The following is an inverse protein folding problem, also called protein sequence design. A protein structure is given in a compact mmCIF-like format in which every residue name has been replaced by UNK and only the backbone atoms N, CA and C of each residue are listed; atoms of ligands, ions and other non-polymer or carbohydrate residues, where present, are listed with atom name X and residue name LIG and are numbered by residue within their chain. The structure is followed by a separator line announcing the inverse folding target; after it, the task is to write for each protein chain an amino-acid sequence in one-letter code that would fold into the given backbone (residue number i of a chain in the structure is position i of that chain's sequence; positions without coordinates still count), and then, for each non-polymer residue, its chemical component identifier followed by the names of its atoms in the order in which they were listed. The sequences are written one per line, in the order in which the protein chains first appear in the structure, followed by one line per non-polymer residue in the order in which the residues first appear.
data_IF_880724866485
#
_entry.id   IF_880724866485
#
_cell.length_a   1.000
_cell.length_b   1.000
_cell.length_c   1.000
_cell.angle_alpha   90.00
_cell.angle_beta   90.00
_cell.angle_gamma   90.00
#
_symmetry.space_group_name_H-M   'P 1'
#
loop_
_entity.id
_entity.type
_entity.pdbx_description
1 polymer ?
#
# COMPACT_ATOMS: atom_id res chain seq x y z
N UNK A 1 18.04 -90.97 -57.61
CA UNK A 1 18.04 -90.19 -58.77
C UNK A 1 17.14 -88.73 -58.09
N UNK A 2 18.14 -87.11 -58.22
CA UNK A 2 17.85 -86.35 -58.12
C UNK A 2 17.42 -85.52 -57.22
N UNK A 3 18.12 -85.08 -55.49
CA UNK A 3 18.56 -83.99 -55.75
C UNK A 3 17.72 -82.90 -55.43
N UNK A 4 17.56 -82.34 -53.78
CA UNK A 4 17.64 -81.23 -52.93
C UNK A 4 18.21 -81.15 -52.13
N UNK A 5 18.96 -80.58 -51.28
CA UNK A 5 19.74 -80.04 -50.99
C UNK A 5 19.43 -78.62 -50.02
N UNK A 6 20.27 -78.60 -48.77
CA UNK A 6 20.00 -77.52 -47.55
C UNK A 6 19.85 -76.63 -47.42
N UNK A 7 18.85 -75.87 -46.93
CA UNK A 7 19.98 -75.14 -46.12
C UNK A 7 18.89 -74.51 -44.89
N UNK A 8 19.69 -74.38 -43.94
CA UNK A 8 19.15 -73.77 -42.41
C UNK A 8 19.51 -72.56 -42.39
N UNK A 9 18.20 -71.80 -41.93
CA UNK A 9 18.29 -70.28 -41.04
C UNK A 9 17.75 -69.90 -40.27
N UNK A 10 18.42 -68.85 -39.54
CA UNK A 10 18.65 -68.96 -38.38
C UNK A 10 17.69 -67.71 -38.66
N UNK A 11 17.38 -67.06 -37.63
CA UNK A 11 16.93 -65.86 -36.95
C UNK A 11 16.11 -65.18 -37.61
N UNK A 12 14.80 -64.27 -37.26
CA UNK A 12 14.70 -63.50 -35.64
C UNK A 12 13.11 -63.52 -35.42
N UNK A 13 12.92 -64.16 -34.51
CA UNK A 13 11.66 -64.19 -33.67
C UNK A 13 11.34 -62.31 -33.96
N UNK A 14 10.94 -61.13 -34.64
CA UNK A 14 10.28 -59.98 -34.46
C UNK A 14 9.23 -59.96 -33.27
N UNK A 15 9.23 -60.17 -32.28
CA UNK A 15 8.25 -59.26 -31.15
C UNK A 15 7.51 -58.07 -31.59
N UNK A 16 6.65 -57.83 -32.19
CA UNK A 16 6.13 -56.69 -32.15
C UNK A 16 5.80 -56.40 -30.93
N UNK A 17 6.39 -56.03 -29.76
CA UNK A 17 6.03 -54.94 -28.73
C UNK A 17 5.30 -54.31 -29.10
N UNK A 18 3.63 -54.00 -29.48
CA UNK A 18 3.23 -52.74 -29.52
C UNK A 18 3.28 -52.27 -28.32
N UNK A 19 4.13 -51.40 -28.44
CA UNK A 19 4.69 -49.89 -27.57
C UNK A 19 3.12 -49.70 -27.56
N UNK A 20 1.87 -49.69 -27.38
CA UNK A 20 0.90 -48.76 -27.01
C UNK A 20 1.61 -47.37 -25.89
N UNK A 21 1.79 -46.72 -26.53
CA UNK A 21 2.12 -45.56 -26.13
C UNK A 21 1.49 -44.76 -25.18
N UNK A 22 1.12 -45.48 -23.97
CA UNK A 22 -0.02 -44.63 -23.19
C UNK A 22 0.94 -43.12 -22.81
N UNK A 23 0.54 -42.36 -23.44
CA UNK A 23 0.67 -41.09 -23.38
C UNK A 23 -0.08 -40.81 -21.89
N UNK A 24 0.75 -41.32 -20.96
CA UNK A 24 0.66 -40.20 -19.89
C UNK A 24 0.94 -38.68 -19.88
N UNK A 25 -0.40 -38.26 -19.88
CA UNK A 25 -0.34 -36.98 -19.69
C UNK A 25 0.18 -36.86 -18.71
N UNK A 26 1.41 -36.64 -17.70
CA UNK A 26 2.04 -35.54 -16.99
C UNK A 26 1.23 -34.33 -17.51
N UNK A 27 -0.05 -34.08 -16.88
CA UNK A 27 -0.46 -32.88 -16.60
C UNK A 27 0.34 -31.96 -15.97
N UNK A 28 1.66 -31.68 -16.36
CA UNK A 28 2.31 -30.51 -15.57
C UNK A 28 1.54 -29.82 -14.48
N UNK A 29 1.04 -29.69 -13.51
CA UNK A 29 0.34 -28.83 -12.94
C UNK A 29 1.37 -27.65 -12.56
N UNK A 30 1.20 -26.91 -13.75
CA UNK A 30 1.86 -25.87 -13.73
C UNK A 30 1.07 -24.46 -13.09
N UNK A 31 0.64 -24.88 -11.54
CA UNK A 31 0.07 -23.88 -11.28
C UNK A 31 1.41 -22.91 -10.18
N UNK A 32 1.08 -21.63 -11.37
CA UNK A 32 2.22 -20.86 -10.25
C UNK A 32 0.87 -19.44 -10.62
N UNK A 33 1.10 -18.72 -9.26
CA UNK A 33 0.20 -17.88 -8.83
C UNK A 33 1.43 -16.59 -7.91
N UNK A 34 1.13 -15.53 -8.19
CA UNK A 34 1.97 -14.27 -8.45
C UNK A 34 2.41 -14.79 -10.01
N UNK A 35 1.99 -14.12 -10.90
CA UNK A 35 2.03 -14.14 -12.59
C UNK A 35 3.32 -15.21 -12.45
N UNK A 36 3.46 -16.70 -12.43
CA UNK A 36 4.69 -17.58 -12.28
C UNK A 36 5.58 -17.33 -11.49
N UNK A 37 4.81 -17.43 -9.97
CA UNK A 37 5.04 -18.00 -8.71
C UNK A 37 4.84 -18.92 -8.43
N UNK A 38 6.14 -19.13 -7.05
CA UNK A 38 5.74 -20.49 -6.48
C UNK A 38 4.90 -20.53 -5.12
N UNK A 39 4.27 -21.32 -4.82
CA UNK A 39 3.60 -21.66 -3.22
C UNK A 39 5.06 -21.02 -2.37
N UNK A 40 4.82 -20.23 -1.34
CA UNK A 40 6.11 -20.04 -0.14
C UNK A 40 5.58 -21.53 0.58
N UNK A 41 6.67 -21.81 1.44
CA UNK A 41 6.66 -23.07 2.74
C UNK A 41 6.79 -21.84 3.37
N UNK A 42 5.46 -22.68 4.60
CA UNK A 42 4.49 -22.20 5.71
C UNK A 42 6.23 -21.95 6.77
N UNK A 43 6.38 -20.66 7.21
CA UNK A 43 7.68 -20.57 8.37
C UNK A 43 8.83 -20.13 7.18
N UNK A 44 8.81 -19.33 6.09
CA UNK A 44 10.04 -19.31 5.05
C UNK A 44 10.14 -17.68 5.68
N UNK A 45 8.95 -16.77 5.43
CA UNK A 45 8.56 -15.50 5.56
C UNK A 45 8.13 -15.32 7.09
N UNK A 46 8.81 -15.11 8.06
CA UNK A 46 7.79 -15.25 9.80
C UNK A 46 7.35 -13.33 9.58
N UNK A 47 8.01 -12.72 8.87
CA UNK A 47 8.08 -11.10 9.53
C UNK A 47 6.90 -10.71 7.83
N UNK A 48 6.14 -11.31 7.72
CA UNK A 48 5.73 -10.66 6.52
C UNK A 48 4.01 -10.77 7.11
N UNK A 49 3.69 -9.32 6.47
CA UNK A 49 2.13 -8.65 7.39
C UNK A 49 1.52 -8.58 6.26
N UNK A 50 0.06 -9.62 6.49
CA UNK A 50 -0.84 -8.93 5.94
C UNK A 50 -1.55 -7.30 6.81
N UNK A 51 -1.94 -6.46 6.07
CA UNK A 51 -2.74 -5.38 6.47
C UNK A 51 -4.29 -5.19 6.36
N UNK A 52 -5.00 -5.80 7.51
CA UNK A 52 -6.44 -6.12 6.98
C UNK A 52 -7.28 -5.25 7.66
N UNK A 53 -8.27 -4.76 6.77
CA UNK A 53 -9.62 -4.05 7.02
C UNK A 53 -10.49 -4.25 8.83
N UNK A 54 -10.08 -4.20 9.85
CA UNK A 54 -10.77 -3.95 11.11
C UNK A 54 -12.31 -4.50 10.88
N UNK A 55 -12.35 -5.55 12.05
CA UNK A 55 -13.06 -6.55 11.86
C UNK A 55 -14.00 -7.36 10.55
N UNK A 56 -12.44 -7.19 10.20
CA UNK A 56 -13.00 -8.44 8.78
C UNK A 56 -11.90 -10.08 9.21
N UNK A 57 -12.10 -10.92 8.67
CA UNK A 57 -11.28 -12.01 8.56
C UNK A 57 -10.36 -11.91 7.68
N UNK A 58 -8.96 -12.23 7.94
CA UNK A 58 -7.74 -12.25 7.09
C UNK A 58 -7.32 -12.68 5.90
N UNK A 59 -8.55 -13.43 5.27
CA UNK A 59 -8.84 -13.91 4.00
C UNK A 59 -9.55 -12.89 3.44
N UNK A 60 -10.60 -12.09 3.92
CA UNK A 60 -11.33 -11.35 3.47
C UNK A 60 -10.79 -9.70 3.37
N UNK A 61 -10.86 -9.36 4.44
CA UNK A 61 -9.72 -7.87 4.93
C UNK A 61 -8.79 -7.66 3.96
N UNK A 62 -7.59 -8.54 4.34
CA UNK A 62 -6.07 -8.56 3.16
C UNK A 62 -6.84 -7.55 2.41
N UNK A 63 -6.31 -6.32 2.19
CA UNK A 63 -6.27 -5.35 0.86
C UNK A 63 -4.55 -4.98 0.87
N UNK A 64 -3.12 -4.89 1.48
CA UNK A 64 -2.05 -4.86 1.34
C UNK A 64 -1.19 -5.54 2.09
N UNK A 65 0.03 -5.81 1.73
CA UNK A 65 1.39 -6.23 2.31
C UNK A 65 1.82 -5.02 2.99
N UNK A 66 2.88 -6.06 3.78
CA UNK A 66 3.77 -5.18 4.68
C UNK A 66 4.71 -6.26 5.55
N UNK A 67 6.06 -5.59 5.96
CA UNK A 67 7.24 -6.52 6.98
C UNK A 67 7.18 -5.96 8.10
N UNK A 68 7.43 -6.92 9.34
CA UNK A 68 7.63 -6.58 10.33
C UNK A 68 8.92 -6.15 10.52
N UNK A 69 9.20 -4.81 11.36
CA UNK A 69 10.58 -5.02 11.53
C UNK A 69 11.38 -4.36 12.90
N UNK A 70 10.12 -4.71 13.31
CA UNK A 70 10.25 -5.14 15.15
C UNK A 70 9.56 -4.63 15.99
N UNK A 71 9.68 -4.62 17.65
CA UNK A 71 8.80 -4.38 18.13
C UNK A 71 7.80 -3.76 18.03
N UNK A 72 7.12 -2.37 17.68
CA UNK A 72 5.74 -2.04 17.03
C UNK A 72 5.42 -1.74 16.20
N UNK A 73 6.96 -1.82 15.05
CA UNK A 73 6.62 -1.08 13.34
C UNK A 73 6.23 -2.14 12.51
N UNK A 74 5.95 -1.90 11.66
CA UNK A 74 5.86 -2.95 10.05
C UNK A 74 6.05 -1.60 9.52
N UNK A 75 6.67 -1.94 8.08
CA UNK A 75 6.99 -1.11 7.12
C UNK A 75 5.92 -1.52 5.84
N UNK A 76 5.52 -0.46 4.96
CA UNK A 76 4.72 -0.81 3.88
C UNK A 76 4.47 0.59 2.94
N UNK A 77 3.81 0.57 2.04
CA UNK A 77 3.50 1.67 1.23
C UNK A 77 2.37 2.91 1.38
N UNK A 78 2.78 3.79 1.49
CA UNK A 78 1.76 5.09 1.57
C UNK A 78 0.87 5.06 1.11
N UNK A 79 0.56 4.15 0.02
CA UNK A 79 -0.83 4.09 -0.84
C UNK A 79 -1.71 3.47 -0.66
N UNK A 80 -1.39 2.53 0.44
CA UNK A 80 -2.13 1.58 1.49
C UNK A 80 -3.08 1.97 2.53
N UNK A 81 -2.50 2.74 2.89
CA UNK A 81 -2.75 3.73 4.13
C UNK A 81 -3.49 4.94 4.08
N UNK A 82 -3.19 5.49 2.95
CA UNK A 82 -3.79 6.76 1.96
C UNK A 82 -4.71 6.83 2.71
N UNK A 83 -5.36 8.25 3.52
CA UNK A 83 -6.81 8.24 3.96
C UNK A 83 -7.40 7.10 4.71
N UNK A 84 -6.54 5.97 5.34
CA UNK A 84 -7.07 5.38 6.76
C UNK A 84 -6.35 6.38 7.88
N UNK A 85 -7.99 5.66 8.82
CA UNK A 85 -7.43 6.32 10.17
C UNK A 85 -7.02 4.63 11.18
N UNK A 86 -5.74 4.90 11.91
CA UNK A 86 -5.41 3.56 12.63
C UNK A 86 -6.71 2.36 13.18
N UNK A 87 -7.79 3.15 13.42
CA UNK A 87 -8.89 2.44 14.10
C UNK A 87 -9.83 1.58 12.81
N UNK A 88 -9.43 2.25 11.42
CA UNK A 88 -9.92 1.48 9.99
C UNK A 88 -9.20 0.26 9.34
N UNK A 89 -7.73 -0.37 10.46
CA UNK A 89 -7.28 -1.48 10.18
C UNK A 89 -6.88 -2.33 11.31
N UNK A 90 -6.24 -3.18 11.07
CA UNK A 90 -5.74 -4.20 12.11
C UNK A 90 -4.50 -4.50 11.07
N UNK A 91 -3.75 -5.40 11.40
CA UNK A 91 -2.10 -6.76 10.92
C UNK A 91 -2.11 -8.01 12.07
N UNK A 92 -1.92 -8.62 10.60
CA UNK A 92 -1.79 -9.78 11.12
C UNK A 92 -0.09 -10.26 10.52
N UNK A 93 0.87 -10.18 11.89
CA UNK A 93 2.45 -10.55 11.55
C UNK A 93 2.62 -12.12 11.53
N UNK A 94 3.24 -12.51 10.51
CA UNK A 94 3.50 -13.73 10.06
C UNK A 94 2.80 -14.97 10.12
N UNK A 95 1.62 -14.35 9.51
CA UNK A 95 0.46 -15.24 8.83
C UNK A 95 0.85 -15.54 7.40
N UNK A 96 0.83 -16.86 7.13
CA UNK A 96 0.89 -17.52 5.99
C UNK A 96 -0.22 -17.91 5.03
N UNK A 97 -1.29 -18.64 5.41
CA UNK A 97 -2.27 -18.65 5.24
C UNK A 97 -3.56 -18.29 5.57
N UNK A 98 -3.74 -17.15 5.01
CA UNK A 98 -4.77 -15.67 5.60
C UNK A 98 -6.47 -16.39 5.97
N UNK A 99 -6.89 -17.77 5.70
CA UNK A 99 -7.97 -18.95 6.09
C UNK A 99 -7.44 -19.42 7.46
N UNK A 100 -6.50 -19.39 7.96
CA UNK A 100 -6.09 -20.35 9.45
C UNK A 100 -5.61 -18.80 10.44
N UNK A 101 -5.97 -18.20 10.47
CA UNK A 101 -5.53 -16.80 11.13
C UNK A 101 -6.49 -17.72 12.50
N UNK A 102 -6.93 -18.06 13.29
CA UNK A 102 -6.98 -18.50 14.21
C UNK A 102 -6.07 -19.52 14.59
N UNK A 103 -4.77 -20.29 14.26
CA UNK A 103 -3.66 -20.50 13.98
C UNK A 103 -2.57 -20.01 13.98
N UNK A 104 -2.54 -19.66 12.75
CA UNK A 104 -1.17 -18.33 12.31
C UNK A 104 -1.63 -17.02 12.20
N UNK A 105 -0.33 -16.38 12.94
CA UNK A 105 0.17 -15.03 12.87
C UNK A 105 -0.17 -14.04 13.91
N UNK A 106 -0.04 -13.37 14.40
CA UNK A 106 -0.13 -12.12 15.57
C UNK A 106 -0.69 -11.30 14.90
N UNK A 107 -1.99 -11.34 15.26
CA UNK A 107 -3.27 -10.65 15.01
C UNK A 107 -3.53 -8.70 15.78
N UNK A 108 -2.67 -7.83 15.09
CA UNK A 108 -2.54 -6.85 16.33
C UNK A 108 -3.34 -5.09 15.77
N UNK A 109 -3.85 -4.69 16.38
CA UNK A 109 -4.37 -3.54 16.67
C UNK A 109 -2.87 -2.14 15.89
N UNK A 110 -3.67 -0.99 15.75
CA UNK A 110 -2.56 -0.06 15.13
C UNK A 110 -2.96 1.09 16.42
N UNK A 111 -2.05 1.78 16.67
CA UNK A 111 -1.92 2.84 17.43
C UNK A 111 -1.39 4.06 16.02
N UNK A 112 -0.93 3.94 15.42
CA UNK A 112 -0.47 5.15 14.65
C UNK A 112 -0.06 4.82 13.22
N UNK A 113 0.16 5.76 12.29
CA UNK A 113 0.27 5.32 10.44
C UNK A 113 1.07 6.55 10.35
N UNK A 114 2.25 6.51 10.01
CA UNK A 114 2.97 7.51 9.74
C UNK A 114 3.14 7.23 8.07
N UNK A 115 2.90 8.39 6.96
CA UNK A 115 3.26 8.72 5.72
C UNK A 115 4.40 9.23 5.51
N UNK A 116 5.01 8.96 4.56
CA UNK A 116 6.12 10.11 4.33
C UNK A 116 5.70 11.70 3.88
N UNK A 117 5.71 12.16 4.40
CA UNK A 117 5.69 13.62 4.40
C UNK A 117 5.41 14.38 2.71
N UNK A 118 6.38 14.12 1.84
CA UNK A 118 5.96 14.62 0.57
C UNK A 118 6.04 13.20 -0.41
N UNK A 119 4.69 12.49 0.13
CA UNK A 119 3.94 11.67 -0.67
C UNK A 119 3.05 11.85 -1.60
N UNK A 120 3.83 12.08 -2.89
CA UNK A 120 2.46 12.34 -3.83
C UNK A 120 1.73 10.92 -4.60
N UNK A 121 0.52 11.04 -4.28
CA UNK A 121 -0.71 10.27 -4.80
C UNK A 121 -0.79 9.98 -6.14
N UNK A 122 -0.17 11.06 -7.24
CA UNK A 122 -0.33 11.44 -8.54
C UNK A 122 0.56 10.78 -8.96
N UNK A 123 2.02 10.43 -8.33
CA UNK A 123 3.04 10.50 -9.31
C UNK A 123 3.86 8.78 -8.63
N UNK A 124 2.95 8.76 -7.08
CA UNK A 124 3.84 7.65 -6.65
C UNK A 124 4.98 7.33 -5.97
N UNK A 125 5.76 8.83 -6.26
CA UNK A 125 6.60 9.11 -5.46
C UNK A 125 6.77 9.08 -3.80
N UNK A 126 8.17 8.60 -3.23
CA UNK A 126 7.78 8.32 -1.95
C UNK A 126 6.98 7.87 -1.21
N UNK A 127 6.22 6.64 -1.69
CA UNK A 127 5.48 5.69 -1.40
C UNK A 127 5.69 4.20 -0.32
N UNK A 128 6.57 5.44 0.89
CA UNK A 128 6.30 4.62 2.28
C UNK A 128 5.43 4.83 3.34
N UNK A 129 5.57 4.44 4.02
CA UNK A 129 4.39 4.11 5.57
C UNK A 129 5.25 3.30 6.75
N UNK A 130 5.13 3.67 7.89
CA UNK A 130 5.41 2.92 9.12
C UNK A 130 3.95 3.35 9.60
N UNK A 131 3.73 1.95 9.88
CA UNK A 131 2.54 1.30 10.53
C UNK A 131 3.23 1.01 12.34
N UNK A 132 2.85 1.86 13.07
CA UNK A 132 2.65 1.68 14.88
C UNK A 132 2.10 0.75 15.46
N UNK A 133 2.13 -0.67 15.78
CA UNK A 133 1.29 -1.43 16.52
C UNK A 133 0.74 -0.88 18.15
N UNK A 134 -0.63 -1.01 18.96
CA UNK A 134 -1.17 -0.20 19.87
C UNK A 134 -0.06 -1.56 21.27
N UNK A 135 0.67 -2.39 20.68
CA UNK A 135 1.70 -3.29 21.58
C UNK A 135 2.56 -3.44 20.75
N UNK A 136 3.78 -3.43 21.50
CA UNK A 136 4.88 -4.63 21.40
C UNK A 136 4.69 -5.72 20.58
N UNK A 137 5.03 -6.29 20.01
CA UNK A 137 5.15 -7.97 19.52
C UNK A 137 6.56 -8.83 19.87
N UNK A 138 6.20 -10.00 20.40
CA UNK A 138 7.50 -11.16 19.92
C UNK A 138 6.88 -11.74 18.58
N UNK A 139 7.73 -11.21 17.56
CA UNK A 139 7.88 -11.67 16.11
C UNK A 139 9.73 -11.46 15.76
N UNK A 140 9.54 -12.35 14.32
CA UNK A 140 10.71 -12.54 14.28
C UNK A 140 10.58 -11.25 12.74
N UNK A 141 11.66 -10.28 12.93
CA UNK A 141 11.58 -8.96 11.81
C UNK A 141 12.70 -9.45 10.97
N UNK A 142 12.20 -8.03 10.22
CA UNK A 142 13.27 -8.53 8.52
C UNK A 142 14.31 -7.13 8.63
N UNK A 143 16.07 -7.52 8.72
CA UNK A 143 17.14 -6.49 8.65
C UNK A 143 16.33 -5.82 7.37
N UNK A 144 16.46 -4.28 7.42
CA UNK A 144 16.17 -3.83 6.33
C UNK A 144 17.95 -3.83 5.41
N UNK A 145 17.97 -3.27 4.34
CA UNK A 145 19.37 -2.66 3.50
C UNK A 145 19.64 -1.59 3.81
N UNK A 146 20.68 -1.34 3.74
CA UNK A 146 21.39 0.24 3.68
C UNK A 146 21.44 0.30 2.18
N UNK A 147 21.80 1.87 2.47
CA UNK A 147 21.86 2.85 0.70
C UNK A 147 22.85 2.05 0.34
N UNK A 148 24.15 2.20 0.85
CA UNK A 148 24.67 1.48 0.02
C UNK A 148 24.97 0.30 -0.10
N UNK A 149 23.79 -0.66 0.06
CA UNK A 149 23.63 -2.00 0.10
C UNK A 149 22.66 -1.89 -1.32
N UNK A 150 21.61 -1.48 -1.49
CA UNK A 150 20.78 -1.09 -2.59
C UNK A 150 21.46 -0.55 -3.52
N UNK A 151 22.47 0.57 -3.23
CA UNK A 151 23.36 0.91 -4.60
C UNK A 151 24.08 0.04 -5.56
N UNK A 152 24.66 -1.01 -4.70
CA UNK A 152 25.34 -2.45 -5.22
C UNK A 152 24.69 -3.12 -6.11
N UNK A 153 23.01 -3.20 -6.16
CA UNK A 153 22.20 -3.80 -6.98
C UNK A 153 22.80 -3.42 -8.46
N UNK A 154 22.45 -2.49 -8.38
CA UNK A 154 23.12 -1.83 -10.23
C UNK A 154 23.86 -2.16 -10.71
N UNK A 155 25.03 -2.59 -9.95
CA UNK A 155 26.16 -3.22 -10.46
C UNK A 155 26.11 -4.78 -10.64
N UNK A 156 25.16 -5.31 -10.03
CA UNK A 156 25.61 -6.74 -9.79
C UNK A 156 24.32 -7.41 -10.54
N UNK A 157 23.20 -6.95 -10.35
CA UNK A 157 21.89 -6.80 -11.23
C UNK A 157 21.61 -8.86 -10.59
N UNK A 158 20.84 -8.76 -9.47
CA UNK A 158 20.67 -9.99 -8.61
C UNK A 158 19.29 -10.10 -9.16
N UNK A 159 19.06 -11.36 -8.86
CA UNK A 159 17.86 -12.13 -8.03
C UNK A 159 17.19 -11.18 -6.95
N UNK A 160 15.84 -11.00 -6.93
CA UNK A 160 15.41 -10.68 -5.89
C UNK A 160 14.13 -11.60 -5.40
N UNK A 161 13.27 -11.53 -4.45
CA UNK A 161 12.51 -12.16 -3.75
C UNK A 161 11.35 -11.24 -3.37
N UNK A 162 9.69 -11.10 -3.99
CA UNK A 162 8.73 -10.47 -4.35
C UNK A 162 7.87 -11.48 -3.36
N UNK A 163 7.01 -11.15 -2.09
CA UNK A 163 5.94 -11.92 -1.64
C UNK A 163 4.62 -11.69 -1.37
N UNK A 164 3.64 -12.22 -1.59
CA UNK A 164 2.16 -11.74 -0.99
C UNK A 164 0.89 -12.84 -1.56
N UNK A 165 0.21 -11.86 -1.36
CA UNK A 165 -1.35 -12.88 -1.62
C UNK A 165 -2.29 -11.55 -2.69
N UNK A 166 -1.49 -11.09 -3.48
CA UNK A 166 -2.14 -10.64 -4.73
C UNK A 166 -2.34 -11.32 -5.88
N UNK A 167 -3.13 -10.73 -7.09
CA UNK A 167 -3.64 -10.96 -7.95
C UNK A 167 -3.24 -12.23 -8.83
N UNK A 168 -3.50 -13.43 -9.03
CA UNK A 168 -2.39 -14.09 -9.65
C UNK A 168 -2.52 -14.57 -11.07
N UNK A 169 -3.54 -13.45 -11.65
CA UNK A 169 -4.12 -13.63 -13.19
C UNK A 169 -3.82 -12.18 -13.69
N UNK A 170 -3.17 -12.02 -14.87
CA UNK A 170 -3.39 -10.94 -15.58
C UNK A 170 -4.67 -10.82 -16.12
N UNK A 171 -5.68 -11.68 -16.50
CA UNK A 171 -6.71 -11.58 -17.46
C UNK A 171 -8.38 -12.44 -16.52
N UNK A 172 -7.67 -12.83 -14.89
CA UNK A 172 -8.93 -12.37 -13.90
C UNK A 172 -8.99 -12.13 -12.92
N UNK A 173 -9.53 -12.60 -11.78
CA UNK A 173 -9.40 -12.06 -10.01
C UNK A 173 -9.23 -12.94 -9.12
N UNK A 174 -8.35 -13.65 -9.01
CA UNK A 174 -7.97 -14.70 -8.40
C UNK A 174 -6.90 -14.63 -7.48
N UNK A 175 -7.41 -14.24 -6.07
CA UNK A 175 -6.58 -14.41 -4.77
C UNK A 175 -6.13 -15.71 -3.86
N UNK A 176 -5.20 -15.63 -3.33
CA UNK A 176 -5.11 -16.88 -2.71
C UNK A 176 -5.09 -16.66 -1.17
N UNK A 177 -5.39 -17.64 -0.79
CA UNK A 177 -5.26 -17.74 0.83
C UNK A 177 -3.74 -17.68 1.36
N UNK A 178 -2.89 -18.45 0.70
CA UNK A 178 -1.86 -19.25 0.67
C UNK A 178 -0.59 -17.74 -0.20
N UNK A 179 0.41 -17.72 0.74
CA UNK A 179 1.30 -16.85 0.90
C UNK A 179 2.18 -17.45 -0.45
N UNK A 180 2.35 -16.78 -1.99
CA UNK A 180 2.93 -17.05 -2.29
C UNK A 180 3.88 -15.94 -2.90
N UNK A 181 5.79 -16.55 -3.75
CA UNK A 181 6.39 -15.46 -3.83
C UNK A 181 7.20 -15.65 -5.13
N UNK A 182 7.96 -15.10 -5.79
CA UNK A 182 8.77 -14.87 -7.08
C UNK A 182 9.77 -14.39 -6.85
N UNK A 183 11.24 -15.21 -7.71
CA UNK A 183 12.10 -14.25 -8.10
C UNK A 183 11.93 -13.44 -9.28
N UNK A 184 12.35 -11.86 -9.35
CA UNK A 184 12.70 -11.20 -10.48
C UNK A 184 14.11 -10.50 -10.55
N UNK A 185 14.55 -10.12 -11.25
CA UNK A 185 16.05 -9.46 -11.84
C UNK A 185 15.87 -8.14 -11.35
N UNK A 186 17.03 -7.50 -10.89
CA UNK A 186 16.89 -6.13 -10.40
C UNK A 186 17.06 -5.38 -11.96
N UNK A 187 16.53 -4.52 -11.49
CA UNK A 187 16.55 -3.50 -13.43
C UNK A 187 17.50 -2.18 -13.07
N UNK A 188 18.47 -1.91 -13.38
CA UNK A 188 19.44 -0.65 -13.31
C UNK A 188 18.14 0.76 -13.87
N UNK A 189 18.02 1.54 -12.89
CA UNK A 189 17.48 3.02 -13.27
C UNK A 189 17.44 3.54 -14.21
N UNK A 190 18.51 3.57 -15.35
CA UNK A 190 18.25 3.71 -16.61
C UNK A 190 17.36 3.22 -17.63
N UNK A 191 17.82 1.87 -17.74
CA UNK A 191 17.12 0.73 -18.21
C UNK A 191 15.48 0.93 -18.05
N UNK A 192 14.99 0.99 -16.60
CA UNK A 192 13.66 1.43 -15.77
C UNK A 192 13.12 2.77 -16.93
N UNK A 193 13.78 3.68 -16.79
CA UNK A 193 13.22 4.60 -17.15
C UNK A 193 12.99 4.98 -18.65
N UNK A 194 14.29 4.32 -19.22
CA UNK A 194 14.12 4.23 -20.58
C UNK A 194 12.63 3.33 -21.19
N UNK A 195 11.65 2.71 -20.87
CA UNK A 195 10.58 3.03 -20.94
C UNK A 195 9.85 4.04 -21.55
N UNK A 196 10.04 5.19 -20.86
CA UNK A 196 9.36 6.30 -20.69
C UNK A 196 7.86 6.36 -20.51
N UNK A 197 6.79 6.75 -20.81
CA UNK A 197 6.02 7.20 -19.70
C UNK A 197 5.93 7.68 -18.07
N UNK A 198 5.47 7.77 -17.34
CA UNK A 198 5.46 7.64 -16.19
C UNK A 198 6.73 6.60 -15.46
N UNK A 199 7.00 6.01 -16.01
CA UNK A 199 8.87 5.35 -15.68
C UNK A 199 9.84 6.30 -15.93
N UNK A 200 9.53 7.54 -17.00
CA UNK A 200 10.14 8.51 -16.91
C UNK A 200 10.69 9.46 -16.00
N UNK A 201 9.94 9.06 -14.99
CA UNK A 201 10.03 9.93 -13.57
C UNK A 201 10.71 9.10 -12.51
N UNK A 202 11.20 7.66 -12.35
CA UNK A 202 11.81 7.15 -12.06
C UNK A 202 12.87 7.68 -10.80
N UNK A 203 12.97 7.54 -9.62
CA UNK A 203 14.16 8.65 -8.83
C UNK A 203 14.33 7.84 -8.06
N UNK A 204 15.81 8.60 -6.88
CA UNK A 204 16.31 7.37 -6.10
C UNK A 204 15.44 6.98 -5.18
N UNK A 205 14.22 7.12 -4.74
CA UNK A 205 13.49 7.14 -4.15
C UNK A 205 12.59 6.02 -4.39
N UNK A 206 12.77 5.04 -5.50
CA UNK A 206 12.79 3.97 -6.18
C UNK A 206 13.75 3.21 -6.87
N UNK A 207 13.21 1.92 -6.50
CA UNK A 207 14.46 0.80 -7.51
C UNK A 207 13.76 0.26 -8.65
N UNK A 208 13.98 -0.46 -9.41
CA UNK A 208 12.79 -1.70 -10.62
C UNK A 208 13.13 -2.81 -10.40
N UNK A 209 12.44 -3.78 -10.55
CA UNK A 209 12.89 -5.09 -10.57
C UNK A 209 11.83 -5.97 -11.71
N UNK A 210 11.86 -6.49 -12.79
CA UNK A 210 11.53 -7.85 -13.70
C UNK A 210 12.14 -8.34 -15.04
N UNK A 211 11.81 -8.93 -15.33
CA UNK A 211 11.98 -9.24 -16.91
C UNK A 211 11.53 -8.36 -18.05
N UNK A 212 12.12 -7.73 -18.66
CA UNK A 212 11.58 -7.23 -19.95
C UNK A 212 10.94 -8.11 -20.59
N UNK A 213 10.81 -9.70 -20.89
CA UNK A 213 9.85 -10.07 -21.16
C UNK A 213 8.21 -9.93 -20.63
N UNK A 214 8.26 -9.57 -19.94
CA UNK A 214 7.12 -10.10 -18.64
C UNK A 214 7.35 -11.39 -18.00
N UNK A 215 5.85 -11.86 -17.75
CA UNK A 215 5.39 -13.11 -17.38
C UNK A 215 6.21 -13.42 -16.05
N UNK A 216 6.57 -12.62 -15.39
CA UNK A 216 6.46 -12.75 -13.65
C UNK A 216 6.41 -11.10 -13.20
N UNK A 217 5.92 -11.08 -12.29
CA UNK A 217 5.51 -9.94 -11.17
C UNK A 217 4.78 -10.66 -10.15
N UNK A 218 4.62 -9.38 -9.27
CA UNK A 218 3.77 -8.65 -7.90
C UNK A 218 2.73 -8.22 -8.68
N UNK A 219 1.30 -8.64 -8.30
CA UNK A 219 0.02 -8.00 -8.91
C UNK A 219 -0.38 -7.05 -7.54
N UNK A 220 -1.83 -6.73 -7.98
CA UNK A 220 -3.14 -6.27 -6.92
C UNK A 220 -2.97 -6.64 -5.68
N UNK A 221 -2.80 -6.28 -4.61
CA UNK A 221 -2.77 -6.99 -3.34
C UNK A 221 -1.75 -7.62 -2.73
N UNK A 222 -0.24 -7.46 -3.49
CA UNK A 222 1.04 -7.60 -2.94
C UNK A 222 1.50 -5.85 -2.37
N UNK A 223 0.88 -4.88 -2.92
CA UNK A 223 0.68 -3.48 -2.24
C UNK A 223 1.54 -3.50 -1.18
N UNK A 224 2.80 -2.90 -1.17
CA UNK A 224 2.97 -2.55 0.45
C UNK A 224 4.13 -3.74 0.87
N UNK A 225 3.65 -5.02 0.06
CA UNK A 225 4.89 -6.23 0.49
C UNK A 225 6.54 -6.18 0.13
N UNK A 226 7.57 -6.46 0.94
CA UNK A 226 8.93 -6.85 0.78
C UNK A 226 9.12 -6.94 -0.87
N UNK A 227 10.73 -6.49 -1.23
CA UNK A 227 11.35 -6.91 -2.30
C UNK A 227 12.78 -7.29 -1.21
N UNK A 228 13.36 -8.70 -1.18
CA UNK A 228 14.01 -9.17 -0.23
C UNK A 228 15.07 -9.26 -1.40
N UNK A 229 16.65 -9.37 -0.90
CA UNK A 229 17.93 -9.48 -1.30
C UNK A 229 18.31 -10.90 -0.54
N UNK A 230 18.98 -11.41 -1.14
CA UNK A 230 19.66 -12.53 -0.49
C UNK A 230 20.99 -12.54 0.05
N UNK A 231 21.81 -11.23 1.04
CA UNK A 231 23.08 -11.67 0.95
C UNK A 231 23.86 -12.32 1.48
N UNK A 232 24.28 -13.50 1.04
CA UNK A 232 25.23 -14.76 1.59
C UNK A 232 24.18 -15.60 2.36
N UNK A 233 23.46 -16.02 2.48
CA UNK A 233 22.05 -16.45 3.04
C UNK A 233 21.32 -15.87 3.85
N UNK A 234 21.55 -14.02 3.97
CA UNK A 234 20.69 -13.61 4.82
C UNK A 234 19.98 -12.76 4.12
N UNK A 235 18.34 -12.65 3.79
CA UNK A 235 17.65 -12.09 3.56
C UNK A 235 17.15 -10.46 4.13
N UNK A 236 17.37 -9.34 3.34
CA UNK A 236 17.42 -7.93 3.59
C UNK A 236 16.25 -7.97 2.57
N UNK A 237 15.65 -6.72 3.32
CA UNK A 237 14.34 -5.68 2.97
C UNK A 237 15.17 -4.70 1.87
N UNK A 238 14.94 -5.19 0.39
CA UNK A 238 15.34 -3.80 -0.19
C UNK A 238 14.63 -2.66 -0.73
N UNK A 239 13.47 -3.23 -1.09
CA UNK A 239 11.99 -2.58 -1.68
C UNK A 239 10.83 -3.00 -0.93
N UNK A 240 10.00 -1.93 -0.92
CA UNK A 240 8.32 -2.04 -1.14
C UNK A 240 7.67 -1.94 -2.33
N UNK A 241 6.60 -2.87 -2.56
CA UNK A 241 5.87 -3.19 -3.64
C UNK A 241 4.83 -1.52 -3.83
N UNK A 242 5.49 -1.41 -4.64
CA UNK A 242 4.53 0.09 -5.07
C UNK A 242 3.60 0.26 -6.26
N UNK A 243 4.15 0.35 -7.54
CA UNK A 243 3.33 0.21 -8.17
C UNK A 243 3.77 -0.42 -9.31
N UNK A 244 3.22 -0.39 -10.90
CA UNK A 244 3.46 -0.93 -12.38
C UNK A 244 2.52 -1.22 -13.45
N UNK A 245 3.02 -1.09 -14.64
CA UNK A 245 1.89 -0.73 -15.57
C UNK A 245 1.50 -2.26 -15.81
N UNK A 246 0.57 -2.74 -15.31
CA UNK A 246 0.10 -3.89 -15.63
C UNK A 246 0.97 -5.09 -14.53
N UNK A 247 0.23 -6.21 -14.67
CA UNK A 247 1.30 -7.20 -13.63
C UNK A 247 1.78 -7.79 -14.75
N UNK A 248 3.01 -7.86 -14.92
CA UNK A 248 3.67 -9.01 -15.54
C UNK A 248 3.64 -8.98 -17.21
N UNK A 249 3.14 -7.64 -18.09
CA UNK A 249 3.22 -6.96 -19.18
C UNK A 249 4.68 -6.80 -19.26
N UNK A 250 5.38 -7.19 -20.54
CA UNK A 250 6.12 -6.94 -21.08
C UNK A 250 6.61 -5.41 -21.57
N UNK A 251 7.84 -5.32 -21.22
CA UNK A 251 8.32 -3.85 -20.96
C UNK A 251 7.44 -3.42 -20.03
N UNK A 252 7.08 -3.46 -18.63
CA UNK A 252 6.56 -3.31 -17.66
C UNK A 252 7.26 -3.85 -16.69
N UNK A 253 8.47 -3.06 -15.60
CA UNK A 253 8.48 -3.45 -14.55
C UNK A 253 8.24 -3.17 -13.48
N UNK A 254 8.11 -3.73 -12.11
CA UNK A 254 7.49 -3.18 -10.72
C UNK A 254 8.29 -2.65 -10.58
N UNK A 255 8.06 -1.41 -10.03
CA UNK A 255 9.09 -0.59 -9.29
C UNK A 255 8.55 -0.16 -7.82
N UNK A 256 9.62 -0.46 -7.14
CA UNK A 256 9.69 -0.71 -5.47
C UNK A 256 10.27 0.37 -4.68
N UNK A 257 9.54 0.98 -3.76
CA UNK A 257 10.27 2.52 -2.90
C UNK A 257 11.90 1.82 -2.68
N UNK A 258 12.72 2.55 -2.70
CA UNK A 258 13.75 1.94 -2.37
C UNK A 258 14.35 2.23 -0.63
N UNK A 259 14.22 1.06 -0.26
CA UNK A 259 14.25 1.09 1.63
C UNK A 259 15.72 1.79 1.77
N UNK A 260 16.52 1.23 1.11
CA UNK A 260 17.85 1.86 1.11
C UNK A 260 18.41 3.48 1.55
N UNK A 261 17.33 4.14 0.50
CA UNK A 261 17.18 5.38 0.85
C UNK A 261 16.25 5.91 1.59
N UNK A 262 15.13 5.34 1.93
CA UNK A 262 14.90 5.88 3.24
C UNK A 262 15.19 5.44 4.72
N UNK A 263 16.32 4.18 4.58
CA UNK A 263 16.88 3.80 5.70
C UNK A 263 17.31 4.59 6.41
N UNK A 264 17.95 5.37 5.81
CA UNK A 264 19.44 6.83 6.32
C UNK A 264 18.73 7.78 7.16
N UNK A 265 17.36 8.07 7.78
CA UNK A 265 16.85 9.10 8.62
C UNK A 265 15.25 8.84 8.51
N UNK A 266 14.34 8.55 7.67
CA UNK A 266 13.16 8.80 7.28
C UNK A 266 12.73 7.78 8.50
N UNK A 267 13.17 6.05 8.41
CA UNK A 267 12.52 5.10 8.85
C UNK A 267 12.69 5.13 10.49
N UNK A 268 14.06 5.70 10.93
CA UNK A 268 14.57 5.62 12.51
C UNK A 268 13.55 7.05 12.98
N UNK A 269 13.83 8.01 12.18
CA UNK A 269 12.89 8.88 13.23
C UNK A 269 11.31 8.37 13.14
N UNK A 270 10.80 7.19 12.32
CA UNK A 270 9.13 6.87 12.72
C UNK A 270 9.49 5.81 13.27
N UNK A 271 10.56 5.10 14.12
CA UNK A 271 10.27 3.99 14.84
C UNK A 271 11.08 4.15 15.66
N UNK A 272 11.81 5.98 16.83
CA UNK A 272 12.30 6.22 17.82
C UNK A 272 11.40 5.68 18.67
N UNK A 273 10.17 5.45 18.77
CA UNK A 273 9.42 4.96 20.23
C UNK A 273 8.58 6.60 20.34
N UNK A 274 8.73 7.53 19.82
CA UNK A 274 7.85 9.10 19.66
C UNK A 274 6.56 8.49 18.99
N UNK A 275 5.50 8.44 19.55
CA UNK A 275 4.12 8.09 18.79
C UNK A 275 3.46 9.39 18.74
N UNK A 276 2.41 9.39 17.88
CA UNK A 276 1.77 10.77 17.55
C UNK A 276 0.72 10.61 16.41
N UNK A 277 -0.22 11.49 16.58
CA UNK A 277 -1.27 11.27 15.53
C UNK A 277 -0.81 12.07 14.25
N UNK A 278 -0.29 11.37 13.21
CA UNK A 278 0.40 12.51 11.69
C UNK A 278 -0.67 12.87 11.18
N UNK A 279 -1.56 12.31 11.03
CA UNK A 279 -2.92 12.28 10.14
C UNK A 279 -4.08 12.29 10.66
N UNK A 280 -4.58 13.05 10.76
CA UNK A 280 -6.29 13.43 11.08
C UNK A 280 -7.35 13.38 9.84
N UNK A 281 -8.05 12.69 9.09
CA UNK A 281 -8.62 12.24 7.49
C UNK A 281 -10.46 13.26 8.08
N UNK A 282 -10.94 13.41 6.60
CA UNK A 282 -12.31 13.93 6.95
C UNK A 282 -13.29 14.44 7.57
N UNK A 283 -13.12 15.61 7.99
CA UNK A 283 -14.15 16.63 8.52
C UNK A 283 -14.87 16.98 7.38
N UNK A 284 -16.20 15.94 7.45
CA UNK A 284 -17.94 16.94 6.84
C UNK A 284 -18.19 17.65 7.25
N UNK A 285 -18.13 18.95 7.07
CA UNK A 285 -18.35 20.42 7.46
C UNK A 285 -19.82 20.45 7.11
N UNK A 286 -20.15 19.60 8.49
CA UNK A 286 -21.60 20.29 8.84
C UNK A 286 -21.60 21.16 10.17
N UNK A 287 -20.50 21.41 11.03
CA UNK A 287 -20.31 22.03 11.81
C UNK A 287 -19.34 22.90 11.50
N UNK A 288 -19.14 24.14 11.87
CA UNK A 288 -18.35 25.30 11.71
C UNK A 288 -17.06 24.83 12.30
N UNK A 289 -17.09 24.72 13.29
CA UNK A 289 -15.80 24.34 14.71
C UNK A 289 -15.78 22.49 15.09
N UNK A 290 -14.12 22.46 15.30
CA UNK A 290 -14.15 21.19 15.42
C UNK A 290 -13.20 21.13 16.70
N UNK A 291 -13.36 19.98 17.56
CA UNK A 291 -12.68 19.68 18.51
C UNK A 291 -11.83 18.64 18.00
N UNK A 292 -10.46 18.40 18.16
CA UNK A 292 -9.34 17.80 18.07
C UNK A 292 -7.97 17.15 18.78
N UNK A 293 -8.33 16.27 19.20
CA UNK A 293 -6.94 15.56 19.82
C UNK A 293 -5.75 14.67 19.23
N UNK A 294 -4.50 15.08 19.74
CA UNK A 294 -3.54 15.12 19.14
C UNK A 294 -2.51 14.40 20.52
N UNK A 295 -3.26 12.83 20.87
CA UNK A 295 -1.76 12.39 21.99
C UNK A 295 -0.58 12.40 21.58
N UNK A 296 0.44 12.37 22.33
CA UNK A 296 1.53 11.97 22.14
C UNK A 296 2.31 11.45 23.23
N UNK A 297 2.57 10.17 22.70
CA UNK A 297 3.47 9.22 23.78
C UNK A 297 5.04 8.83 23.38
N UNK A 298 5.95 8.66 24.73
CA UNK A 298 6.77 8.45 24.85
C UNK A 298 6.75 6.62 25.07
N UNK A 299 7.50 6.01 23.85
CA UNK A 299 7.68 4.57 23.82
C UNK A 299 9.70 4.35 24.16
N UNK A 300 10.53 5.69 23.81
CA UNK A 300 11.37 5.29 23.97
C UNK A 300 12.06 5.78 24.96
N UNK A 301 13.32 5.11 25.35
CA UNK A 301 14.27 5.17 26.37
C UNK A 301 14.91 6.79 26.74
N UNK A 302 14.49 7.58 25.35
CA UNK A 302 14.64 8.74 25.73
C UNK A 302 13.77 9.48 26.33
N UNK A 303 13.77 10.32 27.35
CA UNK A 303 12.92 11.35 27.85
C UNK A 303 13.58 12.84 26.87
N UNK A 304 12.20 13.32 26.87
CA UNK A 304 12.03 14.57 25.60
C UNK A 304 10.95 15.49 26.03
N UNK A 305 11.23 16.90 25.60
CA UNK A 305 10.24 17.77 26.22
C UNK A 305 9.60 18.17 24.70
N UNK A 306 8.95 18.70 24.84
CA UNK A 306 7.95 19.13 23.91
C UNK A 306 8.45 21.20 23.69
N UNK A 307 9.29 21.46 23.14
CA UNK A 307 9.83 22.96 22.89
C UNK A 307 9.17 23.84 22.48
N UNK A 308 8.20 23.71 21.35
CA UNK A 308 7.52 24.20 20.29
C UNK A 308 6.16 24.53 20.16
N UNK A 309 4.95 24.81 20.00
CA UNK A 309 3.79 24.38 19.50
C UNK A 309 3.91 25.75 18.33
N UNK A 310 3.54 25.82 16.85
CA UNK A 310 3.14 26.02 15.79
C UNK A 310 1.63 25.77 15.22
N UNK A 311 1.15 26.59 15.03
CA UNK A 311 -0.36 26.44 14.50
C UNK A 311 -0.72 27.06 13.32
N UNK A 312 -1.81 26.67 12.68
CA UNK A 312 -2.08 27.17 11.51
C UNK A 312 -3.13 28.13 11.34
N UNK A 313 -3.23 29.09 10.10
CA UNK A 313 -4.68 29.40 10.77
C UNK A 313 -5.49 29.30 10.57
N UNK A 314 -6.71 29.73 11.55
CA UNK A 314 -7.71 28.41 11.78
C UNK A 314 -8.05 27.95 13.35
N UNK A 315 -6.48 27.62 13.69
CA UNK A 315 -6.64 26.62 14.82
C UNK A 315 -5.97 27.59 15.77
N UNK A 316 -6.96 26.79 17.07
CA UNK A 316 -6.58 27.10 18.48
C UNK A 316 -6.31 26.28 19.57
N UNK A 317 -5.04 26.40 19.97
CA UNK A 317 -5.09 24.79 21.41
C UNK A 317 -5.83 25.40 22.39
N UNK A 318 -6.24 24.23 22.72
CA UNK A 318 -7.84 25.06 23.79
C UNK A 318 -7.22 24.33 24.78
N UNK A 319 -6.79 23.28 25.32
CA UNK A 319 -5.72 22.79 25.85
C UNK A 319 -4.11 22.18 25.80
N UNK A 320 -3.54 21.94 26.69
CA UNK A 320 -1.98 21.70 26.15
C UNK A 320 -1.88 20.61 27.81
N UNK A 321 -1.38 19.67 27.86
CA UNK A 321 -0.94 18.48 29.02
C UNK A 321 0.51 18.41 28.75
N UNK A 322 1.26 18.89 27.63
CA UNK A 322 2.37 18.23 27.18
C UNK A 322 3.15 19.37 28.00
N UNK A 323 3.21 19.61 29.23
CA UNK A 323 3.79 20.78 29.69
C UNK A 323 5.00 20.32 30.69
N UNK A 324 5.26 19.38 30.67
CA UNK A 324 6.13 18.77 31.22
C UNK A 324 7.15 17.53 30.80
N UNK A 325 8.37 17.05 31.25
CA UNK A 325 9.37 16.18 30.13
C UNK A 325 8.53 14.57 30.23
N UNK A 326 8.26 14.12 28.79
CA UNK A 326 7.68 12.82 28.97
C UNK A 326 8.97 11.75 28.93
N UNK A 327 8.66 11.24 30.05
CA UNK A 327 9.57 10.17 30.22
C UNK A 327 9.14 8.70 29.54
N UNK A 328 10.19 7.49 29.77
CA UNK A 328 9.15 6.54 29.18
C UNK A 328 8.21 5.69 29.66
N UNK A 329 7.31 5.58 28.78
CA UNK A 329 5.25 5.72 28.88
C UNK A 329 4.94 6.44 29.58
N UNK A 330 5.73 7.83 29.44
CA UNK A 330 4.67 8.82 29.34
C UNK A 330 3.46 9.30 28.59
N UNK A 331 2.40 10.24 28.59
CA UNK A 331 1.82 10.83 27.44
C UNK A 331 1.36 11.37 27.58
N UNK A 332 0.66 12.36 26.94
CA UNK A 332 0.19 13.57 26.98
C UNK A 332 -0.59 14.18 25.98
N UNK A 333 -1.02 15.15 26.04
CA UNK A 333 -2.23 15.71 24.68
C UNK A 333 -2.41 17.29 24.63
N UNK A 334 -2.69 17.71 23.31
CA UNK A 334 -2.78 18.75 22.74
C UNK A 334 -4.12 18.62 22.40
N UNK A 335 -5.30 19.69 22.87
CA UNK A 335 -6.70 19.66 22.32
C UNK A 335 -6.71 21.15 21.37
N UNK A 336 -6.81 21.22 20.58
CA UNK A 336 -7.01 22.21 19.16
C UNK A 336 -8.32 22.31 18.86
N UNK A 337 -8.97 23.40 18.61
CA UNK A 337 -10.03 23.76 17.90
C UNK A 337 -9.53 24.56 16.78
N UNK A 338 -10.38 23.88 15.80
CA UNK A 338 -10.20 23.87 14.77
C UNK A 338 -11.32 24.91 13.69
N UNK A 339 -11.40 26.04 13.11
CA UNK A 339 -12.37 26.87 12.58
C UNK A 339 -12.66 26.79 11.34
N UNK A 340 -13.28 25.71 10.40
CA UNK A 340 -12.95 25.73 9.19
C UNK A 340 -13.98 26.47 8.43
N UNK A 341 -14.00 27.73 8.67
CA UNK A 341 -14.47 28.89 7.64
C UNK A 341 -13.17 29.53 7.73
N UNK A 342 -12.09 29.93 8.85
CA UNK A 342 -10.86 30.45 8.50
C UNK A 342 -9.60 29.58 8.17
N UNK A 343 -9.78 28.29 8.90
CA UNK A 343 -8.58 26.98 7.89
C UNK A 343 -8.19 27.51 6.86
N UNK A 344 -6.71 27.91 6.76
CA UNK A 344 -5.81 27.38 5.36
C UNK A 344 -4.99 26.59 5.25
N UNK A 345 -4.99 26.13 4.06
CA UNK A 345 -3.59 24.69 3.55
C UNK A 345 -2.81 25.70 3.94
N UNK A 346 -1.91 24.69 4.81
CA UNK A 346 -1.11 25.08 5.21
C UNK A 346 0.02 23.67 5.42
N UNK A 347 1.28 23.26 5.03
CA UNK A 347 1.81 23.85 3.81
C UNK A 347 0.32 23.77 2.53
N UNK A 348 1.16 24.75 1.37
CA UNK A 348 -0.05 24.52 0.27
C UNK A 348 -0.31 23.16 -0.21
N UNK A 349 -1.22 22.52 0.16
CA UNK A 349 -2.21 21.42 -0.15
C UNK A 349 -3.26 21.08 -0.13
N UNK A 350 -4.22 21.82 -1.87
CA UNK A 350 -5.20 22.11 -2.16
C UNK A 350 -5.69 20.78 -2.95
N UNK A 351 -6.56 20.41 -2.99
CA UNK A 351 -7.06 19.67 -4.25
C UNK A 351 -8.41 19.72 -4.35
N UNK A 352 -9.08 20.15 -5.41
CA UNK A 352 -10.26 20.22 -5.92
C UNK A 352 -10.78 19.75 -7.10
N UNK A 353 -12.05 18.81 -6.56
CA UNK A 353 -12.58 17.99 -8.06
C UNK A 353 -14.08 19.16 -7.85
N UNK A 354 -14.69 18.34 -9.75
CA UNK A 354 -16.14 19.17 -9.41
C UNK A 354 -16.52 18.49 -10.61
N UNK A 355 -17.94 18.57 -9.83
CA UNK A 355 -19.21 17.73 -10.29
C UNK A 355 -20.30 18.58 -11.32
N UNK A 356 -20.65 18.47 -12.34
CA UNK A 356 -21.82 18.87 -12.76
C UNK A 356 -23.14 18.24 -13.41
N UNK A 357 -23.79 18.73 -12.76
CA UNK A 357 -25.60 17.62 -12.95
C UNK A 357 -26.53 19.08 -12.76
N UNK A 358 -27.26 18.85 -13.86
CA UNK A 358 -28.71 19.69 -13.87
C UNK A 358 -28.30 21.13 -13.96
N UNK A 359 -27.24 21.20 -13.99
CA UNK A 359 -26.88 22.84 -14.04
C UNK A 359 -26.35 23.46 -13.05
N UNK A 360 -26.22 22.55 -12.10
CA UNK A 360 -25.26 22.70 -10.66
C UNK A 360 -23.93 22.24 -10.59
N UNK A 361 -22.87 23.04 -10.65
CA UNK A 361 -21.74 22.39 -10.20
C UNK A 361 -21.20 22.17 -8.78
N UNK A 362 -21.62 21.12 -8.62
CA UNK A 362 -21.05 21.06 -7.30
C UNK A 362 -19.13 20.70 -6.98
N UNK A 363 -18.15 21.79 -6.44
CA UNK A 363 -16.82 21.82 -6.20
C UNK A 363 -16.68 21.62 -4.99
N UNK A 364 -16.11 20.31 -4.98
CA UNK A 364 -15.12 19.62 -3.35
C UNK A 364 -13.88 20.06 -3.37
N UNK A 365 -13.45 21.18 -2.51
CA UNK A 365 -11.78 21.35 -2.39
C UNK A 365 -11.41 20.72 -0.86
N UNK A 366 -10.43 19.55 -0.76
CA UNK A 366 -9.74 19.45 0.32
C UNK A 366 -8.68 19.87 0.44
N UNK A 367 -8.26 20.54 1.92
CA UNK A 367 -7.41 21.43 2.27
C UNK A 367 -6.60 20.68 3.55
N UNK A 368 -5.39 20.75 3.28
CA UNK A 368 -4.61 20.25 4.83
C UNK A 368 -4.19 21.42 5.30
N UNK A 369 -4.18 21.45 6.45
CA UNK A 369 -3.14 22.10 7.56
C UNK A 369 -2.51 21.30 8.79
N UNK A 370 -1.43 21.55 8.84
CA UNK A 370 -0.73 20.95 9.12
C UNK A 370 0.15 21.89 10.86
N UNK A 371 -0.29 21.03 11.89
CA UNK A 371 0.29 21.36 13.50
C UNK A 371 1.64 21.35 13.11
N UNK A 372 2.61 22.18 13.55
CA UNK A 372 4.09 21.67 14.02
C UNK A 372 4.15 21.61 15.13
N UNK A 373 5.20 20.54 15.69
CA UNK A 373 5.16 20.43 17.29
C UNK A 373 6.89 19.89 17.90
N UNK A 374 7.63 20.72 17.55
CA UNK A 374 9.24 20.57 17.86
C UNK A 374 9.62 20.32 19.09
N UNK A 375 10.37 18.89 19.32
CA UNK A 375 10.86 18.48 20.39
C UNK A 375 12.05 18.93 20.60
N UNK A 376 12.84 17.92 21.82
CA UNK A 376 14.57 17.74 21.87
C UNK A 376 14.75 16.50 21.83
N UNK A 377 13.86 15.77 21.33
CA UNK A 377 14.02 13.89 20.57
C UNK A 377 15.06 14.12 19.54
N UNK A 378 16.24 12.97 20.12
CA UNK A 378 17.52 12.85 19.00
C UNK A 378 17.46 12.64 17.68
N UNK A 379 15.29 11.88 17.58
CA UNK A 379 15.27 11.34 16.62
C UNK A 379 14.29 12.24 15.81
N UNK A 380 13.41 12.39 16.62
CA UNK A 380 11.90 13.20 16.56
C UNK A 380 12.29 14.44 16.68
N UNK A 381 13.07 15.81 16.13
CA UNK A 381 12.96 17.00 16.42
C UNK A 381 11.40 17.68 15.89
N UNK A 382 10.98 17.29 15.12
CA UNK A 382 9.51 17.72 14.46
C UNK A 382 8.54 16.71 14.18
N UNK A 383 7.39 16.62 14.71
CA UNK A 383 5.83 16.01 14.99
C UNK A 383 4.96 16.97 14.03
N UNK A 384 4.77 16.27 12.70
CA UNK A 384 3.53 16.91 11.71
C UNK A 384 2.41 16.04 11.52
N UNK A 385 1.60 17.12 12.58
CA UNK A 385 -0.02 16.45 12.59
C UNK A 385 -0.77 17.13 11.81
N UNK A 386 -1.28 16.74 10.68
CA UNK A 386 -2.16 16.75 9.64
C UNK A 386 -2.98 17.03 9.94
N UNK A 387 -3.96 17.85 9.68
CA UNK A 387 -5.41 17.70 9.62
C UNK A 387 -6.28 18.07 8.02
N UNK A 388 -7.01 17.34 7.45
CA UNK A 388 -7.68 17.16 6.05
C UNK A 388 -9.07 17.41 6.61
N UNK A 389 -9.13 18.43 5.82
CA UNK A 389 -10.95 19.09 5.61
C UNK A 389 -11.24 19.19 4.43
N UNK A 390 -12.67 18.83 4.17
CA UNK A 390 -13.35 18.46 2.84
C UNK A 390 -14.61 19.82 2.87
N UNK A 391 -14.19 21.07 2.30
CA UNK A 391 -15.26 22.08 1.71
C UNK A 391 -16.04 21.96 0.40
N UNK A 392 -17.46 21.64 0.58
CA UNK A 392 -18.19 21.95 -0.66
C UNK A 392 -18.81 22.94 -1.14
N UNK A 393 -18.92 23.75 -2.02
CA UNK A 393 -19.41 24.66 -2.76
C UNK A 393 -20.09 24.32 -4.14
N UNK A 394 -21.48 24.86 -4.16
CA UNK A 394 -22.42 24.74 -5.68
C UNK A 394 -22.49 26.13 -5.84
N UNK A 395 -22.44 26.31 -6.99
CA UNK A 395 -22.81 27.47 -8.23
C UNK A 395 -23.81 26.66 -9.14
N UNK A 396 -24.80 27.79 -9.33
CA UNK A 396 -26.17 27.18 -10.45
C UNK A 396 -25.89 28.11 -11.79
N UNK A 397 -25.58 27.36 -12.55
CA UNK A 397 -25.81 28.35 -13.96
C UNK A 397 -27.11 29.07 -13.82
N UNK A 398 -26.37 30.42 -13.86
CA UNK A 398 -27.24 31.70 -13.71
C UNK A 398 -27.60 31.33 -15.50
N UNK A 399 -28.80 31.28 -15.76
CA UNK A 399 -29.72 31.23 -16.62
C UNK A 399 -30.30 32.93 -16.97
N UNK A 400 -29.11 33.34 -17.63
CA UNK A 400 -29.29 34.77 -18.26
C UNK A 400 -30.75 34.76 -19.31
N UNK A 401 -32.09 34.48 -18.97
CA UNK A 401 -32.86 35.23 -20.08
C UNK A 401 -33.09 36.20 -20.54
N UNK A 402 -32.55 36.27 -21.53
CA UNK A 402 -33.27 37.30 -22.51
C UNK A 402 -34.34 37.07 -22.52
N UNK A 403 -35.45 37.81 -22.33
CA UNK A 403 -36.49 37.92 -22.29
C UNK A 403 -37.29 38.91 -23.57
N UNK A 404 -37.19 37.62 -24.55
CA UNK A 404 -38.29 37.77 -25.70
C UNK A 404 -39.66 37.78 -25.62
N UNK A 405 -40.62 38.41 -25.36
CA UNK A 405 -41.49 38.31 -25.72
C UNK A 405 -42.12 37.17 -25.99
N UNK A 406 -43.12 35.83 -25.56
CA UNK A 406 -44.00 35.85 -26.44
C UNK A 406 -44.83 35.02 -25.30
N UNK A 407 -46.29 34.97 -25.40
CA UNK A 407 -47.32 34.51 -24.76
C UNK A 407 -47.63 32.51 -24.54
N UNK A 408 -47.68 32.53 -23.08
CA UNK A 408 -49.02 31.63 -23.55
C UNK A 408 -48.81 30.53 -22.32
N UNK A 409 -49.44 30.35 -21.07
CA UNK A 409 -50.06 29.05 -20.05
C UNK A 409 -49.33 28.53 -19.39
N UNK A 410 -50.06 28.18 -17.89
CA UNK A 410 -49.74 28.09 -17.10
C UNK A 410 -49.39 26.60 -16.61
N UNK A 411 -48.67 26.00 -15.22
CA UNK A 411 -49.30 25.11 -14.53
C UNK A 411 -47.53 25.03 -13.38
N UNK A 412 -48.45 25.03 -12.33
CA UNK A 412 -47.85 24.61 -11.08
C UNK A 412 -47.13 23.55 -11.01
N UNK A 413 -45.82 22.97 -9.99
CA UNK A 413 -45.54 21.41 -9.59
C UNK A 413 -44.29 21.82 -9.00
N UNK A 414 -44.46 21.67 -7.12
CA UNK A 414 -44.00 21.07 -6.47
C UNK A 414 -43.41 19.96 -6.40
N UNK A 415 -42.13 19.75 -5.91
CA UNK A 415 -41.44 18.25 -5.72
C UNK A 415 -39.76 18.30 -4.91
N UNK A 416 -40.05 18.25 -3.85
CA UNK A 416 -39.14 18.47 -3.53
C UNK A 416 -38.24 16.74 -2.76
N UNK A 417 -36.67 16.64 -3.37
CA UNK A 417 -35.82 15.86 -2.73
C UNK A 417 -35.72 14.52 -3.08
N UNK A 418 -34.43 14.35 -3.42
CA UNK A 418 -33.72 12.68 -3.22
C UNK A 418 -32.55 12.99 -4.27
N UNK A 419 -31.39 13.19 -3.38
CA UNK A 419 -30.34 12.89 -4.49
C UNK A 419 -29.37 12.23 -3.40
N UNK A 420 -29.41 11.36 -2.59
CA UNK A 420 -27.69 10.59 -1.60
C UNK A 420 -27.65 9.59 -2.60
N UNK A 421 -26.74 8.75 -2.27
CA UNK A 421 -25.70 7.42 -2.56
C UNK A 421 -25.47 7.18 -4.18
N UNK A 422 -24.47 7.83 -4.85
CA UNK A 422 -24.05 7.00 -5.59
C UNK A 422 -22.17 7.12 -5.50
N UNK A 423 -21.17 6.47 -4.68
CA UNK A 423 -20.02 6.01 -4.60
C UNK A 423 -20.09 4.80 -4.02
N UNK A 424 -21.01 3.28 -4.85
CA UNK A 424 -20.51 1.74 -3.83
C UNK A 424 -20.60 1.25 -6.03
N UNK A 425 -19.72 1.40 -6.33
CA UNK A 425 -19.56 0.63 -7.85
C UNK A 425 -19.65 -1.23 -7.41
N UNK A 426 -20.98 -1.38 -7.31
CA UNK A 426 -21.16 -3.33 -7.11
C UNK A 426 -21.28 -3.29 -8.17
N UNK A 427 -19.92 -4.21 -9.25
CA UNK A 427 -20.85 -4.75 -10.55
C UNK A 427 -21.60 -5.99 -10.00
N UNK A 428 -21.97 -6.34 -10.49
CA UNK A 428 -23.42 -7.14 -10.73
C UNK A 428 -23.16 -8.03 -11.90
N UNK A 429 -22.52 -9.46 -10.95
CA UNK A 429 -22.63 -10.54 -12.17
C UNK A 429 -23.93 -11.02 -12.93
N UNK A 430 -23.79 -11.11 -14.39
CA UNK A 430 -24.87 -11.59 -14.85
C UNK A 430 -24.66 -13.08 -14.97
N UNK A 431 -26.05 -13.48 -14.58
CA UNK A 431 -26.11 -15.44 -14.60
C UNK A 431 -26.57 -15.38 -15.90
N UNK A 432 -26.09 -16.61 -16.70
CA UNK A 432 -26.62 -17.04 -17.53
C UNK A 432 -26.01 -19.36 -17.43
N UNK A 433 -27.17 -19.77 -17.50
CA UNK A 433 -27.22 -21.37 -16.95
C UNK A 433 -26.16 -21.41 -16.55
#
# INVERSE_FOLDING_TARGET
MKSSLSNIASVSVALCVSLASISVHAASADSSRIINGTESVKGDWPFMTAIITKGKTASRGQFCGGSFIGGRYVLTASHCVNHRSPDDIEVSVGIHDLSNEDTEGQRVGVQAIYMHEDYDAELTDNDIAIIELDQAITATSIPLASNTLVDSLETSNPDLTVMGWGNLSTTSTVYPNVLYQVDVPYVDRSTCQNIGGDYSTVGEDAICAGYAEGGKDSCQGDSGGPLLYNDNGTYKQVGIVSWGDGCAQPNAYGVYTNVGYFNQGWIAQHTDGVSYTQNKYFINSDEEQYTLQFPVRNYSTESFDITNITLPAGFTLTENTCTSTLAENDSCQLTVQVDVATATASPSYSSSTSATSNGTTVTTETKRSTISVTTDHSQSPELEMNTSFITTSSSAATTTTTSSKSSGGASLGLGLFAVFAFISRRRKVSRYA
#
